data_IF_239485086029
#
_entry.id   IF_239485086029
#
_cell.length_a   1.000
_cell.length_b   1.000
_cell.length_c   1.000
_cell.angle_alpha   90.00
_cell.angle_beta   90.00
_cell.angle_gamma   90.00
#
_symmetry.space_group_name_H-M   'P 1'
#
loop_
_entity.id
_entity.type
_entity.pdbx_description
1 polymer ?
#
# COMPACT_ATOMS: atom_id res chain seq x y z
N UNK A 1 -50.05 -17.81 55.29
CA UNK A 1 -49.81 -18.71 53.66
C UNK A 1 -49.14 -18.05 52.84
N UNK A 2 -48.52 -17.53 52.60
CA UNK A 2 -47.90 -17.62 50.85
C UNK A 2 -46.99 -17.84 50.41
N UNK A 3 -47.07 -18.02 49.05
CA UNK A 3 -46.32 -18.94 48.35
C UNK A 3 -44.88 -18.41 48.00
N UNK A 4 -44.08 -19.20 47.97
CA UNK A 4 -42.57 -18.91 47.29
C UNK A 4 -42.65 -19.32 45.63
N UNK A 5 -41.75 -18.17 45.13
CA UNK A 5 -41.67 -17.92 44.01
C UNK A 5 -40.41 -17.97 43.34
N UNK A 6 -39.83 -18.83 43.63
CA UNK A 6 -38.42 -19.16 42.99
C UNK A 6 -38.10 -19.18 41.31
N UNK A 7 -37.47 -17.81 40.96
CA UNK A 7 -37.51 -18.36 39.35
C UNK A 7 -36.53 -19.55 38.57
N UNK A 8 -36.96 -20.20 37.72
CA UNK A 8 -36.46 -21.16 37.24
C UNK A 8 -35.30 -20.47 36.73
N UNK A 9 -34.20 -20.79 36.59
CA UNK A 9 -33.12 -20.51 35.83
C UNK A 9 -32.81 -21.17 34.62
N UNK A 10 -33.49 -20.54 33.43
CA UNK A 10 -33.19 -21.50 31.78
C UNK A 10 -31.46 -21.72 31.76
N UNK A 11 -31.10 -22.76 31.35
CA UNK A 11 -29.29 -22.95 31.23
C UNK A 11 -29.71 -21.88 29.51
N UNK A 12 -28.52 -20.94 29.20
CA UNK A 12 -28.07 -20.57 28.57
C UNK A 12 -27.83 -20.97 27.33
N UNK A 13 -27.92 -21.63 26.14
CA UNK A 13 -27.45 -22.12 25.36
C UNK A 13 -26.40 -21.98 24.48
N UNK A 14 -25.13 -23.27 25.12
CA UNK A 14 -23.79 -22.65 24.28
C UNK A 14 -23.65 -22.84 22.86
N UNK A 15 -22.93 -21.83 22.21
CA UNK A 15 -22.85 -21.98 20.84
C UNK A 15 -22.78 -23.07 19.96
N UNK A 16 -23.14 -24.26 19.60
CA UNK A 16 -22.73 -24.98 18.94
C UNK A 16 -21.55 -24.84 17.99
N UNK A 17 -20.63 -25.06 18.54
CA UNK A 17 -19.12 -25.53 17.61
C UNK A 17 -19.51 -26.13 16.07
N UNK A 18 -19.78 -25.10 15.51
CA UNK A 18 -19.54 -25.59 13.70
C UNK A 18 -18.84 -26.31 13.35
N UNK A 19 -18.49 -27.84 13.13
CA UNK A 19 -18.01 -28.83 13.04
C UNK A 19 -17.09 -28.40 11.41
N UNK A 20 -15.99 -28.22 10.63
CA UNK A 20 -15.31 -27.70 9.73
C UNK A 20 -15.51 -28.95 8.72
N UNK A 21 -15.95 -28.82 7.90
CA UNK A 21 -15.67 -29.69 6.86
C UNK A 21 -14.64 -30.27 6.89
N UNK A 22 -14.36 -31.71 5.60
CA UNK A 22 -13.30 -32.21 6.06
C UNK A 22 -12.38 -31.44 4.64
N UNK A 23 -11.52 -31.24 4.95
CA UNK A 23 -10.10 -30.67 4.07
C UNK A 23 -11.13 -28.83 3.73
N UNK A 24 -11.33 -28.08 4.67
CA UNK A 24 -11.30 -26.33 4.75
C UNK A 24 -10.34 -26.17 5.43
N UNK A 25 -9.96 -24.72 4.77
CA UNK A 25 -8.44 -24.40 5.26
C UNK A 25 -8.57 -23.80 6.61
N UNK A 26 -7.18 -24.11 7.63
CA UNK A 26 -7.50 -23.75 8.67
C UNK A 26 -6.19 -22.71 8.91
N UNK A 27 -6.70 -21.48 9.41
CA UNK A 27 -5.66 -20.92 10.02
C UNK A 27 -5.13 -20.99 11.52
N UNK A 28 -3.87 -21.91 10.75
CA UNK A 28 -2.86 -22.00 12.03
C UNK A 28 -1.53 -20.42 11.97
N UNK A 29 -0.81 -21.27 13.14
CA UNK A 29 0.50 -19.88 13.05
C UNK A 29 1.26 -19.92 12.24
N UNK A 30 1.68 -20.55 11.40
CA UNK A 30 2.15 -20.80 10.08
C UNK A 30 1.86 -20.34 8.61
N UNK A 31 0.22 -19.93 9.07
CA UNK A 31 -0.63 -19.65 7.88
C UNK A 31 -0.34 -18.24 8.66
N UNK A 32 -0.78 -17.48 9.43
CA UNK A 32 -0.77 -16.29 9.67
C UNK A 32 0.23 -15.65 9.71
N UNK A 33 1.74 -16.39 9.88
CA UNK A 33 3.14 -16.01 9.33
C UNK A 33 3.03 -15.69 7.93
N UNK A 34 3.15 -16.72 7.19
CA UNK A 34 2.91 -16.46 5.75
C UNK A 34 1.80 -15.27 5.18
N UNK A 35 0.73 -15.28 5.79
CA UNK A 35 -0.23 -13.59 5.44
C UNK A 35 0.28 -12.62 5.77
N UNK A 36 1.29 -12.45 6.96
CA UNK A 36 1.43 -11.38 7.30
C UNK A 36 2.87 -10.99 7.07
N UNK A 37 4.10 -12.29 6.74
CA UNK A 37 4.68 -12.05 5.80
C UNK A 37 4.32 -11.16 3.91
N UNK A 38 3.46 -11.86 3.75
CA UNK A 38 3.38 -11.49 2.46
C UNK A 38 2.82 -10.04 2.60
N UNK A 39 1.73 -9.34 3.49
CA UNK A 39 1.33 -8.07 3.76
C UNK A 39 2.36 -6.79 4.07
N UNK A 40 3.24 -7.57 5.00
CA UNK A 40 4.69 -6.25 5.17
C UNK A 40 5.80 -6.45 4.05
N UNK A 41 5.49 -6.92 3.08
CA UNK A 41 5.97 -7.04 2.06
C UNK A 41 5.93 -5.38 1.21
N UNK A 42 4.51 -5.17 1.21
CA UNK A 42 4.23 -4.04 0.38
C UNK A 42 4.65 -2.83 0.73
N UNK A 43 4.55 -1.84 -0.24
CA UNK A 43 5.33 -0.44 -0.27
C UNK A 43 5.09 0.32 0.82
N UNK A 44 5.04 1.19 1.64
CA UNK A 44 5.00 2.24 2.14
C UNK A 44 5.43 3.51 1.86
N UNK A 45 4.99 4.68 2.55
CA UNK A 45 5.58 6.07 2.59
C UNK A 45 7.01 5.71 3.55
N UNK A 46 8.11 6.13 2.95
CA UNK A 46 9.52 6.66 3.64
C UNK A 46 10.11 4.51 4.24
N UNK A 47 9.23 4.41 3.62
CA UNK A 47 9.24 2.59 4.15
C UNK A 47 8.77 2.68 5.90
N UNK A 48 7.75 3.53 6.27
CA UNK A 48 7.96 3.54 7.60
C UNK A 48 6.73 2.09 8.07
N UNK A 49 6.22 1.45 7.27
CA UNK A 49 5.13 0.15 7.80
C UNK A 49 4.27 0.56 8.38
N UNK A 50 3.25 1.12 8.24
CA UNK A 50 2.32 2.31 9.23
C UNK A 50 1.00 0.97 9.49
N UNK A 51 1.66 -0.23 9.89
CA UNK A 51 0.30 -0.85 9.58
C UNK A 51 0.85 -2.10 10.90
N UNK A 52 -0.36 -2.87 11.65
CA UNK A 52 -0.55 -3.74 12.56
C UNK A 52 -1.96 -4.58 12.62
N UNK A 53 -1.58 -5.71 12.77
CA UNK A 53 -2.37 -6.75 12.60
C UNK A 53 -2.86 -7.82 13.91
N UNK A 54 -4.12 -7.65 14.19
CA UNK A 54 -4.81 -8.64 14.79
C UNK A 54 -5.72 -9.85 14.59
N UNK A 55 -5.46 -11.12 14.69
CA UNK A 55 -6.07 -12.10 14.73
C UNK A 55 -7.15 -12.44 15.39
N UNK A 56 -8.65 -12.39 15.05
CA UNK A 56 -9.54 -12.41 15.97
C UNK A 56 -9.56 -14.35 16.23
N UNK A 57 -9.36 -14.93 16.61
CA UNK A 57 -9.47 -16.59 16.02
C UNK A 57 -10.58 -16.64 16.27
N UNK A 58 -11.87 -16.17 16.97
CA UNK A 58 -13.47 -16.82 17.12
C UNK A 58 -13.96 -16.45 15.84
N UNK A 59 -13.58 -15.11 15.14
CA UNK A 59 -14.30 -15.52 13.84
C UNK A 59 -13.44 -15.36 12.17
N UNK A 60 -12.37 -15.82 12.85
CA UNK A 60 -10.72 -16.21 11.86
C UNK A 60 -10.59 -14.82 10.98
N UNK A 61 -10.95 -13.66 11.57
CA UNK A 61 -10.85 -12.58 11.25
C UNK A 61 -9.79 -11.58 11.44
N UNK A 62 -8.83 -11.14 10.41
CA UNK A 62 -7.21 -10.81 10.27
C UNK A 62 -8.01 -8.91 10.17
N UNK A 63 -7.82 -7.81 11.78
CA UNK A 63 -8.09 -6.92 11.42
C UNK A 63 -6.80 -6.08 11.05
N UNK A 64 -6.98 -5.30 10.27
CA UNK A 64 -5.70 -4.25 9.53
C UNK A 64 -5.72 -2.79 10.59
N UNK A 65 -4.72 -2.70 11.28
CA UNK A 65 -4.69 -1.10 12.03
C UNK A 65 -4.05 -0.27 11.99
N UNK A 66 -4.47 1.14 11.41
CA UNK A 66 -3.18 1.73 11.41
C UNK A 66 -2.01 2.02 12.75
N UNK A 67 -0.57 2.20 12.51
CA UNK A 67 0.21 2.23 13.39
C UNK A 67 0.78 3.89 13.66
N UNK A 68 -0.19 4.64 14.71
CA UNK A 68 -0.09 6.20 15.04
C UNK A 68 1.17 6.60 14.76
N UNK A 69 1.80 5.98 15.47
CA UNK A 69 3.51 6.65 15.85
C UNK A 69 4.43 6.19 14.75
N UNK A 70 3.86 5.47 13.68
CA UNK A 70 4.81 5.20 12.51
C UNK A 70 4.10 6.71 11.58
N UNK A 71 3.24 7.76 11.68
CA UNK A 71 2.85 8.95 10.97
C UNK A 71 3.86 9.63 10.62
N UNK A 72 3.52 10.55 9.34
CA UNK A 72 4.64 11.38 9.32
C UNK A 72 3.54 12.34 9.38
N UNK A 73 3.97 12.97 10.27
CA UNK A 73 2.84 14.68 10.79
C UNK A 73 3.29 15.49 9.69
N UNK A 74 4.31 15.80 9.40
CA UNK A 74 4.45 17.12 8.59
C UNK A 74 4.57 16.37 6.59
N UNK A 75 5.06 15.20 6.41
CA UNK A 75 4.61 15.11 4.83
C UNK A 75 3.67 14.25 4.68
N UNK A 76 2.94 13.98 5.40
CA UNK A 76 1.26 13.08 5.44
C UNK A 76 0.48 13.88 6.63
N UNK A 77 0.01 14.94 6.85
CA UNK A 77 -0.89 15.45 8.04
C UNK A 77 -1.94 15.00 7.69
N UNK A 78 -2.42 14.44 7.19
CA UNK A 78 -3.92 13.88 6.75
C UNK A 78 -4.28 12.61 6.67
N UNK A 79 -2.67 11.67 6.63
CA UNK A 79 -2.81 10.58 6.50
C UNK A 79 -3.07 10.03 5.33
N UNK A 80 -2.86 10.75 4.41
CA UNK A 80 -3.40 9.75 3.18
C UNK A 80 -2.29 8.51 2.79
N UNK A 81 -1.32 9.44 3.07
CA UNK A 81 0.29 8.19 2.27
C UNK A 81 -0.04 7.28 3.36
N UNK A 82 -0.36 7.31 4.71
CA UNK A 82 -0.65 5.82 5.46
C UNK A 82 -1.71 5.14 5.11
N UNK A 83 -2.94 5.80 4.83
CA UNK A 83 -3.72 4.74 4.38
C UNK A 83 -3.73 4.06 2.82
N UNK A 84 -2.63 5.01 1.63
CA UNK A 84 -2.53 3.98 0.41
C UNK A 84 -1.61 2.95 0.90
N UNK A 85 -0.75 3.30 1.58
CA UNK A 85 0.62 2.43 2.43
C UNK A 85 -0.27 1.25 3.43
N UNK A 86 -1.43 1.14 3.89
CA UNK A 86 -2.05 -0.07 4.02
C UNK A 86 -3.17 -0.23 3.33
N UNK A 87 -3.25 -0.02 2.47
CA UNK A 87 -4.59 -0.59 1.36
C UNK A 87 -3.37 -1.44 0.48
N UNK A 88 -1.89 -1.09 -0.14
CA UNK A 88 -0.98 -1.77 -0.81
C UNK A 88 -0.98 -3.04 0.08
N UNK A 89 -0.80 -2.93 1.95
CA UNK A 89 -0.30 -4.24 2.56
C UNK A 89 -1.91 -4.86 2.74
N UNK A 90 -2.88 -4.40 2.68
CA UNK A 90 -4.33 -5.35 2.54
C UNK A 90 -4.50 -5.99 1.05
N UNK A 91 -4.36 -5.46 -0.25
CA UNK A 91 -3.92 -6.68 -1.45
C UNK A 91 -2.72 -7.57 -1.14
N UNK A 92 -1.45 -7.72 -0.57
CA UNK A 92 -1.11 -8.64 -0.84
C UNK A 92 -1.59 -9.60 0.63
N UNK A 93 -2.16 -8.97 1.56
CA UNK A 93 -2.63 -10.01 2.34
C UNK A 93 -3.88 -10.58 1.96
N UNK A 94 -4.66 -10.29 1.17
CA UNK A 94 -5.72 -10.63 0.48
C UNK A 94 -5.24 -11.34 -0.49
N UNK A 95 -3.86 -12.16 -1.59
CA UNK A 95 -3.09 -12.27 -2.26
C UNK A 95 -2.38 -13.63 -1.72
N UNK A 96 -2.13 -13.56 -0.42
CA UNK A 96 -1.80 -14.57 0.48
C UNK A 96 -2.91 -15.49 0.75
N UNK A 97 -4.08 -14.71 1.50
CA UNK A 97 -5.02 -15.68 1.69
C UNK A 97 -5.78 -16.58 1.06
N UNK A 98 -5.66 -15.81 -0.49
CA UNK A 98 -6.24 -16.60 -1.43
C UNK A 98 -5.20 -17.62 -2.03
N UNK A 99 -3.74 -17.70 -1.97
CA UNK A 99 -2.50 -18.70 -2.01
C UNK A 99 -3.15 -19.58 -0.94
N UNK A 100 -3.20 -19.75 0.26
CA UNK A 100 -3.47 -20.27 1.09
C UNK A 100 -4.67 -21.06 1.51
N UNK A 101 -5.68 -21.19 0.38
CA UNK A 101 -6.95 -21.87 -0.02
C UNK A 101 -8.19 -20.99 0.47
N UNK A 102 -7.89 -19.37 1.05
CA UNK A 102 -8.99 -19.05 1.31
C UNK A 102 -9.60 -18.12 0.70
N UNK A 103 -11.02 -17.83 0.72
CA UNK A 103 -11.91 -16.66 -0.13
C UNK A 103 -11.70 -15.74 1.01
N UNK A 104 -10.47 -14.67 0.96
CA UNK A 104 -10.24 -13.43 1.63
C UNK A 104 -11.51 -12.52 1.36
N UNK A 105 -12.63 -11.78 2.58
CA UNK A 105 -13.64 -11.04 1.96
C UNK A 105 -13.53 -9.72 2.51
N UNK A 106 -13.23 -8.32 2.35
CA UNK A 106 -12.71 -7.42 2.69
C UNK A 106 -13.84 -6.42 3.11
N UNK A 107 -14.11 -5.40 4.48
CA UNK A 107 -14.69 -4.65 5.36
C UNK A 107 -13.86 -3.84 5.57
N UNK A 108 -13.67 -2.64 4.31
CA UNK A 108 -13.22 -1.01 4.77
C UNK A 108 -13.33 -0.10 5.72
N UNK A 109 -12.91 0.17 6.92
CA UNK A 109 -13.54 0.98 7.80
C UNK A 109 -14.59 0.86 8.14
N UNK A 110 -14.51 -0.62 9.03
CA UNK A 110 -15.88 -1.20 9.44
C UNK A 110 -16.76 -0.86 10.61
N UNK A 111 -16.19 -0.06 11.28
CA UNK A 111 -16.39 1.45 12.54
C UNK A 111 -15.29 2.61 12.27
N UNK A 112 -15.79 3.38 11.30
CA UNK A 112 -14.30 4.67 11.51
C UNK A 112 -14.41 5.48 12.56
N UNK A 113 -16.07 5.34 13.66
CA UNK A 113 -16.47 6.07 14.84
C UNK A 113 -15.96 5.97 15.97
N UNK A 114 -16.10 4.92 16.25
CA UNK A 114 -15.95 3.77 17.44
C UNK A 114 -14.21 3.46 17.28
N UNK A 115 -13.83 3.15 16.40
CA UNK A 115 -12.16 2.32 16.29
C UNK A 115 -11.34 2.98 14.59
N UNK A 116 -11.11 4.64 15.02
CA UNK A 116 -10.75 5.50 13.76
C UNK A 116 -9.17 5.03 13.41
N UNK A 117 -8.71 3.86 14.41
CA UNK A 117 -7.55 3.02 13.95
C UNK A 117 -7.71 1.99 12.90
N UNK A 118 -8.83 1.48 13.04
CA UNK A 118 -9.11 0.03 12.25
C UNK A 118 -9.72 0.29 10.62
N UNK A 119 -8.90 0.08 10.27
CA UNK A 119 -8.77 0.20 8.28
C UNK A 119 -9.15 -0.83 8.01
N UNK A 120 -9.23 -2.07 7.71
CA UNK A 120 -10.24 -2.94 7.99
C UNK A 120 -10.24 -4.23 8.65
N UNK A 121 -10.82 -5.16 7.86
CA UNK A 121 -11.59 -6.38 8.64
C UNK A 121 -11.27 -7.85 7.32
N UNK A 122 -10.73 -8.21 7.19
CA UNK A 122 -10.35 -9.41 6.74
C UNK A 122 -10.66 -10.49 6.74
N UNK A 123 -11.95 -11.52 6.50
CA UNK A 123 -12.24 -12.66 6.94
C UNK A 123 -11.93 -13.56 6.24
N UNK A 124 -10.95 -14.44 6.93
CA UNK A 124 -11.13 -16.11 6.17
C UNK A 124 -11.77 -16.62 5.93
N UNK A 125 -12.61 -16.57 4.97
CA UNK A 125 -13.80 -17.87 4.74
C UNK A 125 -13.19 -19.10 4.01
N UNK A 126 -13.97 -20.26 4.26
CA UNK A 126 -13.38 -21.40 3.54
C UNK A 126 -14.21 -21.08 1.67
N UNK A 127 -13.78 -21.72 0.80
CA UNK A 127 -14.57 -21.41 -0.66
C UNK A 127 -15.77 -21.82 -0.63
N UNK A 128 -16.53 -21.14 -1.23
CA UNK A 128 -18.11 -21.43 -0.84
C UNK A 128 -18.82 -21.06 -0.65
N UNK A 129 -18.40 -20.55 1.32
CA UNK A 129 -19.41 -20.15 2.12
C UNK A 129 -20.17 -19.12 1.97
N UNK A 130 -21.83 -19.28 1.91
CA UNK A 130 -22.77 -17.99 1.32
C UNK A 130 -21.90 -17.02 2.62
N UNK A 131 -21.98 -15.25 2.21
CA UNK A 131 -21.62 -14.44 3.78
C UNK A 131 -23.19 -13.06 3.09
N UNK A 132 -23.34 -13.06 4.59
CA UNK A 132 -24.18 -11.86 4.34
C UNK A 132 -24.04 -10.49 4.19
N UNK A 133 -22.35 -10.34 4.34
CA UNK A 133 -22.10 -9.05 4.08
C UNK A 133 -21.32 -8.47 3.23
N UNK A 134 -20.37 -9.37 2.33
CA UNK A 134 -19.53 -8.79 1.44
C UNK A 134 -19.38 -9.70 0.10
N UNK A 135 -19.64 -8.90 -1.19
CA UNK A 135 -19.49 -9.85 -2.57
C UNK A 135 -18.16 -10.58 -2.00
N UNK A 136 -18.36 -12.10 -2.92
CA UNK A 136 -16.80 -12.33 -3.25
C UNK A 136 -15.65 -11.37 -4.48
N UNK A 137 -14.69 -11.39 -3.35
CA UNK A 137 -13.52 -10.48 -4.43
C UNK A 137 -13.45 -11.53 -5.74
N UNK A 138 -12.90 -10.73 -7.12
CA UNK A 138 -12.68 -11.52 -7.78
C UNK A 138 -11.63 -12.28 -7.84
N UNK A 139 -11.16 -13.11 -8.55
CA UNK A 139 -10.21 -14.32 -8.51
C UNK A 139 -8.74 -13.48 -9.12
N UNK A 140 -7.45 -13.59 -8.35
CA UNK A 140 -6.46 -12.95 -8.70
C UNK A 140 -5.57 -13.55 -9.30
N UNK A 141 -5.02 -13.19 -10.47
CA UNK A 141 -3.91 -14.04 -11.05
C UNK A 141 -2.96 -14.74 -10.47
N UNK A 142 -2.42 -16.34 -10.45
CA UNK A 142 -1.51 -16.87 -9.50
C UNK A 142 0.11 -15.90 -9.64
N UNK A 143 0.20 -15.32 -10.71
CA UNK A 143 1.48 -14.77 -10.96
C UNK A 143 1.85 -13.41 -10.19
N UNK A 144 0.91 -12.78 -9.67
CA UNK A 144 0.42 -11.83 -8.67
C UNK A 144 1.19 -11.82 -7.26
N UNK A 145 1.07 -13.32 -6.76
CA UNK A 145 1.40 -13.82 -5.75
C UNK A 145 2.87 -13.84 -5.90
N UNK A 146 3.21 -14.73 -6.62
CA UNK A 146 4.64 -15.18 -7.69
C UNK A 146 5.61 -13.60 -7.29
N UNK A 147 5.14 -12.46 -7.94
CA UNK A 147 5.96 -10.96 -7.97
C UNK A 147 6.29 -10.64 -6.89
N UNK A 148 4.98 -10.48 -6.22
CA UNK A 148 5.29 -10.41 -4.60
C UNK A 148 6.77 -10.19 -3.86
N UNK A 149 7.15 -11.35 -3.78
CA UNK A 149 8.41 -11.64 -3.47
C UNK A 149 9.33 -10.76 -4.16
N UNK A 150 9.07 -10.46 -5.69
CA UNK A 150 10.42 -10.00 -6.76
C UNK A 150 10.06 -8.75 -6.55
N UNK A 151 8.82 -7.44 -6.27
CA UNK A 151 8.91 -6.15 -6.52
C UNK A 151 9.64 -5.55 -5.49
N UNK A 152 10.15 -4.73 -6.02
CA UNK A 152 10.30 -3.79 -5.19
C UNK A 152 10.81 -2.37 -5.89
N UNK A 153 10.79 -1.09 -5.24
CA UNK A 153 10.86 0.13 -5.53
C UNK A 153 12.22 0.75 -5.49
N UNK A 154 12.18 0.83 -7.67
CA UNK A 154 13.93 0.92 -8.08
C UNK A 154 14.14 2.58 -7.70
N UNK A 155 15.47 3.09 -7.56
CA UNK A 155 15.70 4.26 -7.77
C UNK A 155 16.83 4.29 -8.63
N UNK A 156 17.14 3.19 -9.15
CA UNK A 156 18.04 3.60 -10.56
C UNK A 156 17.40 3.96 -11.70
N UNK A 157 18.43 4.26 -12.95
CA UNK A 157 17.67 5.05 -13.94
C UNK A 157 17.23 3.47 -14.63
N UNK A 158 16.42 3.86 -15.39
CA UNK A 158 15.47 2.95 -16.40
C UNK A 158 15.80 2.85 -17.60
N UNK A 159 16.03 2.20 -18.88
CA UNK A 159 16.39 1.53 -19.96
C UNK A 159 16.05 2.78 -20.66
N UNK A 160 14.89 3.29 -20.41
CA UNK A 160 14.24 4.51 -21.62
C UNK A 160 13.17 3.55 -22.72
N UNK A 161 13.34 2.29 -22.67
CA UNK A 161 12.36 1.47 -23.25
C UNK A 161 10.39 1.80 -23.53
N UNK A 162 10.39 1.89 -24.89
CA UNK A 162 8.35 2.34 -24.32
C UNK A 162 7.92 0.45 -24.04
N UNK A 163 7.23 0.78 -22.76
CA UNK A 163 5.90 -0.08 -22.21
C UNK A 163 5.77 -0.67 -23.52
N UNK A 164 5.26 -1.97 -23.72
CA UNK A 164 4.48 -2.48 -25.16
C UNK A 164 3.08 -2.01 -24.49
N UNK A 165 2.26 -1.91 -25.75
CA UNK A 165 0.96 -1.09 -25.83
C UNK A 165 -0.15 -2.45 -24.82
N UNK A 166 0.39 -3.93 -24.88
CA UNK A 166 -0.67 -4.66 -24.43
C UNK A 166 -0.42 -4.58 -22.81
N UNK A 167 0.43 -4.29 -22.16
CA UNK A 167 0.89 -4.28 -20.98
C UNK A 167 0.04 -2.76 -20.49
N UNK A 168 0.24 -1.95 -20.87
CA UNK A 168 -0.14 -0.54 -20.71
C UNK A 168 -1.93 -0.10 -20.05
N UNK A 169 -2.87 -1.54 -21.09
CA UNK A 169 -3.82 -1.75 -21.20
C UNK A 169 -4.28 -3.02 -20.01
N UNK A 170 -3.35 -3.79 -19.93
CA UNK A 170 -3.42 -4.65 -18.50
C UNK A 170 -3.25 -3.65 -16.78
N UNK A 171 -1.89 -2.90 -17.25
CA UNK A 171 -2.05 -1.87 -16.02
C UNK A 171 -3.05 -1.00 -15.68
N UNK A 172 -4.16 -0.67 -17.05
CA UNK A 172 -5.31 -0.08 -16.62
C UNK A 172 -6.25 -0.83 -16.26
N UNK A 173 -6.15 -1.97 -16.76
CA UNK A 173 -7.24 -2.87 -15.83
C UNK A 173 -7.28 -3.79 -14.50
N UNK A 174 -5.58 -3.74 -14.28
CA UNK A 174 -5.22 -4.08 -13.25
C UNK A 174 -5.63 -2.97 -12.22
N UNK A 175 -5.68 -1.52 -12.35
CA UNK A 175 -5.96 -0.66 -11.78
C UNK A 175 -7.63 -0.44 -11.73
N UNK A 176 -8.13 -0.52 -12.61
CA UNK A 176 -9.83 -0.58 -12.92
C UNK A 176 -10.68 -1.86 -11.34
N UNK A 177 -10.07 -3.20 -11.63
CA UNK A 177 -10.33 -4.06 -10.59
C UNK A 177 -10.51 -3.69 -9.23
N UNK A 178 -9.73 -2.70 -8.72
CA UNK A 178 -9.61 -1.68 -7.62
C UNK A 178 -10.47 -0.76 -7.68
N UNK A 179 -11.16 -0.72 -8.94
CA UNK A 179 -11.98 0.95 -8.29
C UNK A 179 -10.92 2.25 -8.49
N UNK A 180 -10.04 2.15 -9.22
CA UNK A 180 -9.23 3.30 -9.85
C UNK A 180 -9.23 3.18 -11.04
N UNK A 181 -8.37 4.32 -11.42
CA UNK A 181 -8.23 4.55 -12.79
C UNK A 181 -6.70 4.79 -12.81
N UNK A 182 -5.87 4.28 -13.24
CA UNK A 182 -4.29 4.34 -14.26
C UNK A 182 -4.38 5.11 -15.42
N UNK A 183 -3.98 6.26 -15.56
CA UNK A 183 -4.06 7.36 -16.76
C UNK A 183 -2.15 7.50 -16.87
N UNK A 184 -1.86 6.95 -18.76
CA UNK A 184 -0.80 7.13 -18.92
C UNK A 184 -0.44 8.58 -19.90
N UNK A 185 0.40 9.69 -19.27
CA UNK A 185 0.26 11.01 -20.01
C UNK A 185 1.29 10.65 -20.83
N UNK A 186 0.71 11.51 -21.78
CA UNK A 186 1.27 12.22 -23.52
C UNK A 186 2.74 12.57 -22.87
N UNK A 187 3.83 13.21 -23.61
CA UNK A 187 5.01 14.02 -23.72
C UNK A 187 4.85 15.24 -22.70
N UNK A 188 3.69 15.82 -22.96
CA UNK A 188 3.64 17.42 -22.77
C UNK A 188 3.23 17.30 -21.26
N UNK A 189 2.12 16.15 -20.98
CA UNK A 189 2.10 16.48 -19.65
C UNK A 189 2.83 15.14 -19.02
N UNK A 190 3.68 14.79 -19.15
CA UNK A 190 4.77 14.21 -18.35
C UNK A 190 5.51 15.46 -18.61
N UNK A 191 6.03 16.29 -19.02
CA UNK A 191 7.24 17.19 -18.56
C UNK A 191 6.48 18.24 -17.90
N UNK A 192 5.08 18.53 -17.91
CA UNK A 192 4.34 19.14 -16.48
C UNK A 192 4.45 18.74 -14.99
N UNK A 193 4.07 17.14 -15.79
CA UNK A 193 4.07 16.15 -14.00
C UNK A 193 5.55 16.21 -13.35
N UNK A 194 6.62 16.37 -14.49
CA UNK A 194 8.04 16.13 -13.48
C UNK A 194 8.23 17.86 -12.80
N UNK A 195 8.02 19.18 -13.88
CA UNK A 195 7.85 20.41 -13.16
C UNK A 195 7.30 20.57 -11.84
N UNK A 196 5.95 19.79 -11.79
CA UNK A 196 5.16 19.92 -10.54
C UNK A 196 6.22 19.22 -9.22
N UNK A 197 6.50 17.88 -9.80
CA UNK A 197 7.05 17.20 -8.76
C UNK A 197 8.24 18.16 -8.08
N UNK A 198 9.24 18.50 -9.22
CA UNK A 198 9.99 19.22 -8.72
C UNK A 198 9.86 20.66 -7.75
N UNK A 199 8.89 21.22 -8.24
CA UNK A 199 8.38 22.25 -7.12
C UNK A 199 8.33 21.57 -5.87
N UNK A 200 7.40 20.44 -5.54
CA UNK A 200 7.02 20.13 -4.28
C UNK A 200 8.26 19.26 -3.32
N UNK A 201 9.47 18.97 -4.58
CA UNK A 201 10.23 18.54 -4.36
C UNK A 201 11.56 19.89 -3.09
N UNK A 202 11.35 20.70 -4.04
CA UNK A 202 11.77 21.99 -3.63
C UNK A 202 11.11 22.49 -2.33
N UNK A 203 9.86 22.83 -2.02
CA UNK A 203 8.95 22.85 -0.74
C UNK A 203 9.23 21.65 0.31
N UNK A 204 9.54 20.48 0.22
CA UNK A 204 10.20 19.53 0.67
C UNK A 204 11.52 20.28 1.26
N UNK A 205 12.07 20.22 0.48
CA UNK A 205 13.61 20.82 0.87
C UNK A 205 13.57 22.12 1.62
N UNK A 206 12.66 23.25 1.68
CA UNK A 206 12.66 24.50 2.18
C UNK A 206 11.76 23.77 3.35
N UNK A 207 11.02 22.90 3.80
CA UNK A 207 10.22 22.87 5.11
C UNK A 207 11.64 21.98 6.19
N UNK A 208 12.23 22.95 7.30
CA UNK A 208 12.59 22.01 8.43
C UNK A 208 11.97 21.42 8.95
N UNK A 209 10.45 21.00 9.04
CA UNK A 209 9.89 19.76 9.73
C UNK A 209 9.79 19.04 8.69
N UNK A 210 9.71 18.96 7.19
CA UNK A 210 10.03 17.60 6.09
C UNK A 210 11.21 16.90 6.03
N UNK A 211 11.99 18.37 6.19
CA UNK A 211 13.70 17.52 6.18
C UNK A 211 13.83 16.29 7.22
N UNK A 212 13.92 17.48 8.20
CA UNK A 212 13.99 16.40 9.54
C UNK A 212 13.32 14.98 9.72
N UNK A 213 11.74 14.92 9.71
CA UNK A 213 11.23 13.84 9.32
C UNK A 213 11.92 12.69 8.43
N UNK A 214 11.99 13.36 7.42
CA UNK A 214 12.43 12.32 5.86
C UNK A 214 13.89 11.97 6.68
N UNK A 215 14.61 12.51 7.31
CA UNK A 215 16.14 12.18 7.26
C UNK A 215 15.57 10.72 8.97
N UNK A 216 14.84 10.99 9.14
CA UNK A 216 14.96 10.31 10.46
C UNK A 216 14.35 8.74 10.17
N UNK A 217 13.52 8.54 8.93
CA UNK A 217 13.38 7.34 8.22
C UNK A 217 14.83 7.14 7.11
N UNK A 218 16.07 7.52 7.29
CA UNK A 218 17.19 6.72 6.69
C UNK A 218 17.68 6.27 7.33
N UNK A 219 18.40 4.93 7.14
CA UNK A 219 19.42 4.26 8.14
C UNK A 219 20.69 4.25 7.52
N UNK A 220 21.06 4.25 8.85
CA UNK A 220 22.56 3.74 8.01
C UNK A 220 22.95 2.27 7.80
N UNK A 221 23.63 1.95 6.71
CA UNK A 221 24.16 0.57 6.67
C UNK A 221 25.16 0.00 7.34
N UNK A 222 25.09 -0.24 8.32
CA UNK A 222 26.25 -0.72 9.49
C UNK A 222 26.13 -2.06 9.39
N UNK A 223 27.60 -2.28 9.02
CA UNK A 223 28.13 -3.79 9.02
C UNK A 223 27.77 -4.42 10.72
N UNK A 224 27.22 -5.52 10.31
CA UNK A 224 26.39 -6.30 11.61
C UNK A 224 25.30 -6.00 12.59
N UNK A 225 24.49 -5.04 12.05
CA UNK A 225 23.35 -4.23 12.04
C UNK A 225 21.90 -5.02 11.30
N UNK A 226 21.21 -6.15 12.45
CA UNK A 226 20.36 -6.34 11.52
C UNK A 226 19.84 -5.51 10.83
N UNK A 227 19.60 -5.27 9.35
CA UNK A 227 18.75 -4.78 8.69
C UNK A 227 16.79 -4.29 9.34
N UNK A 228 16.80 -3.43 9.89
CA UNK A 228 15.74 -2.75 10.58
C UNK A 228 14.40 -3.08 9.38
N UNK A 229 13.31 -3.66 9.78
CA UNK A 229 12.36 -4.04 8.89
C UNK A 229 11.39 -2.50 8.11
N UNK A 230 11.97 -1.46 9.19
CA UNK A 230 11.38 -0.21 8.63
C UNK A 230 12.18 1.15 8.21
N UNK A 231 12.07 1.99 7.57
CA UNK A 231 13.06 2.79 6.98
C UNK A 231 13.39 2.62 5.44
N UNK A 232 14.16 3.65 4.84
CA UNK A 232 15.16 3.58 3.85
C UNK A 232 16.21 3.17 4.13
N UNK A 233 17.17 2.22 3.91
CA UNK A 233 18.12 1.63 4.05
C UNK A 233 18.92 3.20 3.18
N UNK A 234 20.16 3.51 3.15
CA UNK A 234 21.18 4.24 2.53
C UNK A 234 21.54 4.16 1.26
N UNK A 235 22.25 3.06 0.86
CA UNK A 235 22.69 2.20 -0.22
C UNK A 235 21.26 2.33 -1.23
N UNK A 236 20.04 2.19 -0.46
CA UNK A 236 18.45 2.27 -1.47
C UNK A 236 17.67 3.38 -1.91
N UNK A 237 19.03 4.70 -1.83
CA UNK A 237 18.63 5.90 -2.07
C UNK A 237 18.32 5.91 -3.43
N UNK A 238 19.26 5.48 -3.97
CA UNK A 238 19.64 5.28 -5.50
C UNK A 238 20.33 6.43 -5.75
N UNK A 239 21.42 7.01 -7.44
CA UNK A 239 21.71 8.00 -7.72
C UNK A 239 20.70 9.52 -7.88
N UNK A 240 21.33 10.26 -7.76
CA UNK A 240 20.50 12.07 -8.33
C UNK A 240 21.15 11.76 -9.96
N UNK A 241 19.94 12.04 -10.36
CA UNK A 241 19.64 12.54 -11.91
C UNK A 241 20.75 13.52 -12.28
N UNK A 242 22.03 13.26 -13.13
CA UNK A 242 22.78 14.16 -13.13
C UNK A 242 22.53 15.58 -14.27
N UNK A 243 21.59 15.31 -14.53
CA UNK A 243 20.68 16.29 -15.73
C UNK A 243 19.54 17.13 -14.82
N UNK A 244 19.64 17.14 -13.69
CA UNK A 244 18.47 18.00 -13.08
C UNK A 244 17.10 17.33 -13.52
N UNK A 245 16.39 16.54 -14.35
CA UNK A 245 15.21 16.48 -14.67
C UNK A 245 14.36 15.83 -14.06
N UNK A 246 14.58 14.65 -13.70
CA UNK A 246 14.14 13.98 -12.37
C UNK A 246 14.14 14.23 -11.41
N UNK A 247 13.01 14.88 -10.46
CA UNK A 247 13.09 15.29 -9.34
C UNK A 247 13.24 13.99 -7.99
N UNK A 248 13.98 13.55 -7.91
CA UNK A 248 14.60 12.39 -6.83
C UNK A 248 13.91 13.24 -5.27
N UNK A 249 13.69 12.46 -4.69
CA UNK A 249 13.49 12.53 -3.13
C UNK A 249 14.72 12.88 -2.72
N UNK A 250 15.32 14.13 -2.05
CA UNK A 250 16.28 14.45 -1.56
C UNK A 250 15.90 13.78 -0.10
N UNK A 251 16.22 12.75 0.24
CA UNK A 251 16.65 12.54 2.02
C UNK A 251 17.93 13.40 2.39
N UNK A 252 17.53 14.96 2.19
CA UNK A 252 18.81 15.84 2.31
C UNK A 252 19.40 15.43 3.69
N UNK A 253 20.27 14.98 3.97
CA UNK A 253 22.00 14.86 3.96
C UNK A 253 22.48 13.73 3.89
N UNK A 254 24.03 14.25 3.08
CA UNK A 254 24.97 13.01 3.50
C UNK A 254 25.42 12.53 4.82
N UNK A 255 24.48 11.41 4.61
CA UNK A 255 25.27 10.50 6.20
C UNK A 255 26.31 10.39 6.30
N UNK A 256 26.91 9.44 7.12
CA UNK A 256 28.32 8.91 6.98
C UNK A 256 28.97 8.18 5.72
N UNK A 257 28.03 8.33 4.90
CA UNK A 257 28.14 7.52 3.35
C UNK A 257 28.87 8.76 2.29
N UNK A 258 28.63 10.06 2.84
CA UNK A 258 28.37 10.77 1.84
C UNK A 258 27.23 11.07 0.62
N UNK A 259 27.19 11.97 -0.66
CA UNK A 259 26.45 12.24 -1.39
C UNK A 259 26.08 10.71 -2.24
N UNK A 260 24.89 10.41 -2.23
CA UNK A 260 24.46 9.04 -3.95
C UNK A 260 24.95 9.99 -5.12
N UNK A 261 25.95 9.09 -5.43
CA UNK A 261 26.28 9.24 -6.88
C UNK A 261 25.68 10.14 -7.62
N UNK A 262 25.86 10.44 -9.02
CA UNK A 262 24.77 11.03 -10.19
C UNK A 262 24.64 9.90 -11.15
N UNK A 263 23.41 9.90 -11.57
CA UNK A 263 24.07 9.13 -12.61
C UNK A 263 22.76 9.68 -14.05
N UNK A 264 23.00 9.14 -15.16
CA UNK A 264 22.10 10.22 -16.55
C UNK A 264 20.88 9.18 -15.91
N UNK A 265 19.75 9.79 -16.26
CA UNK A 265 18.32 9.37 -15.90
C UNK A 265 17.74 9.12 -17.64
N UNK A 266 16.67 8.36 -18.05
CA UNK A 266 16.23 8.59 -18.95
C UNK A 266 15.14 9.94 -19.35
N UNK A 267 15.23 10.33 -20.59
CA UNK A 267 14.97 11.71 -20.85
C UNK A 267 12.90 11.91 -20.52
N UNK A 268 12.91 11.00 -20.81
CA UNK A 268 11.22 11.22 -21.20
C UNK A 268 10.99 9.00 -20.37
N UNK A 269 10.63 9.28 -19.01
CA UNK A 269 10.17 8.46 -17.74
C UNK A 269 8.57 8.21 -18.45
N UNK A 270 8.20 6.51 -18.73
CA UNK A 270 6.48 6.28 -18.56
C UNK A 270 6.38 6.23 -16.95
N UNK A 271 5.58 7.70 -16.74
CA UNK A 271 4.61 7.95 -15.94
C UNK A 271 3.46 7.24 -15.93
N UNK A 272 2.73 6.68 -14.72
CA UNK A 272 1.01 6.43 -14.56
C UNK A 272 0.76 7.07 -13.52
N UNK A 273 -0.27 7.83 -13.73
CA UNK A 273 -1.13 8.85 -12.49
C UNK A 273 -2.12 7.68 -12.19
N UNK A 274 -1.97 7.11 -10.74
CA UNK A 274 -3.29 6.38 -9.97
C UNK A 274 -4.27 7.51 -9.59
N UNK A 275 -5.42 7.37 -9.85
CA UNK A 275 -6.59 7.94 -9.31
C UNK A 275 -7.82 7.51 -9.09
N UNK A 276 -8.49 7.54 -7.75
CA UNK A 276 -9.83 7.29 -7.61
C UNK A 276 -11.08 8.52 -7.50
N UNK A 277 -12.21 7.94 -7.46
CA UNK A 277 -14.01 8.72 -8.10
C UNK A 277 -13.83 9.61 -6.47
N UNK A 278 -12.85 9.29 -5.19
CA UNK A 278 -13.24 10.37 -4.53
C UNK A 278 -11.83 10.63 -3.23
N UNK A 279 -12.27 11.69 -2.64
CA UNK A 279 -11.07 11.75 -1.59
C UNK A 279 -11.03 11.65 -0.31
N UNK A 280 -12.09 10.39 -0.03
CA UNK A 280 -11.83 9.69 1.18
C UNK A 280 -10.88 8.21 1.67
N UNK A 281 -10.72 8.07 3.24
CA UNK A 281 -10.45 7.55 3.69
C UNK A 281 -10.80 5.89 3.02
N UNK A 282 -11.75 5.50 2.60
CA UNK A 282 -11.77 4.38 2.01
C UNK A 282 -11.16 4.89 0.47
N UNK A 283 -11.31 5.27 0.10
CA UNK A 283 -10.45 5.94 -1.05
C UNK A 283 -9.54 5.83 -1.38
N UNK A 284 -8.63 5.92 -0.80
CA UNK A 284 -7.15 6.28 -0.39
C UNK A 284 -6.58 4.26 0.35
N UNK A 285 -7.80 3.67 0.70
CA UNK A 285 -6.99 2.52 0.71
C UNK A 285 -7.86 1.85 -0.34
N UNK A 286 -8.77 2.54 -1.23
CA UNK A 286 -8.71 1.15 -2.64
C UNK A 286 -7.48 1.77 -4.00
N UNK A 287 -7.18 3.22 -3.08
CA UNK A 287 -6.40 3.90 -3.97
C UNK A 287 -4.40 2.81 -4.18
N UNK A 288 -4.80 2.82 -2.92
CA UNK A 288 -3.61 1.49 -2.18
C UNK A 288 -3.80 -0.04 -2.77
N UNK A 289 -4.65 -0.44 -2.45
CA UNK A 289 -4.63 -1.98 -3.47
C UNK A 289 -4.31 -1.88 -4.95
N UNK A 290 -5.12 -0.95 -5.76
CA UNK A 290 -4.85 -0.80 -6.83
C UNK A 290 -3.37 -0.30 -7.53
N UNK A 291 -2.73 0.35 -6.40
CA UNK A 291 -1.31 0.43 -6.86
C UNK A 291 -0.49 -0.83 -6.65
N UNK A 292 -0.62 -1.39 -5.33
CA UNK A 292 -0.05 -3.04 -5.28
C UNK A 292 -0.07 -3.61 -6.66
N UNK A 293 -1.73 -3.51 -6.91
CA UNK A 293 -2.30 -4.55 -7.82
C UNK A 293 -1.22 -4.19 -9.67
N UNK A 294 -1.52 -2.80 -9.51
CA UNK A 294 -0.69 -2.32 -10.82
C UNK A 294 0.68 -2.72 -10.58
N UNK A 295 1.48 -2.27 -9.50
CA UNK A 295 3.15 -2.80 -9.12
C UNK A 295 3.08 -4.02 -9.44
N UNK A 296 2.51 -5.22 -8.93
CA UNK A 296 2.48 -6.06 -9.09
C UNK A 296 2.47 -7.28 -10.64
N UNK A 297 1.71 -6.63 -11.22
CA UNK A 297 1.11 -6.47 -12.71
C UNK A 297 2.64 -6.57 -13.78
N UNK A 298 3.16 -5.23 -13.48
CA UNK A 298 4.33 -4.96 -14.24
C UNK A 298 5.38 -5.72 -13.38
N UNK A 299 5.52 -6.08 -12.24
CA UNK A 299 6.76 -6.91 -12.05
C UNK A 299 6.45 -8.35 -12.32
N UNK A 300 5.55 -8.49 -13.03
CA UNK A 300 5.12 -10.67 -13.21
C UNK A 300 5.55 -9.73 -14.82
N UNK A 301 5.31 -8.79 -15.39
CA UNK A 301 5.98 -8.68 -16.43
C UNK A 301 7.74 -8.43 -16.28
N UNK A 302 8.59 -8.11 -15.38
CA UNK A 302 9.39 -7.73 -15.74
C UNK A 302 10.15 -6.42 -15.42
N UNK A 303 9.03 -5.68 -15.52
CA UNK A 303 8.91 -3.98 -15.29
C UNK A 303 9.04 -4.03 -14.00
N UNK A 304 9.84 -2.90 -14.30
CA UNK A 304 10.89 -1.92 -12.64
C UNK A 304 10.22 -0.71 -12.31
N UNK A 305 9.71 -0.52 -11.27
CA UNK A 305 8.75 0.71 -11.11
C UNK A 305 9.41 1.45 -10.08
N UNK A 306 9.25 2.65 -9.97
CA UNK A 306 9.74 3.60 -8.72
C UNK A 306 8.23 4.52 -8.80
N UNK A 307 8.59 5.45 -7.48
CA UNK A 307 7.38 5.79 -7.12
C UNK A 307 7.45 7.71 -6.61
N UNK A 308 6.73 8.39 -7.74
CA UNK A 308 6.94 9.88 -7.45
C UNK A 308 5.78 10.40 -6.93
N UNK A 309 5.47 10.37 -5.47
CA UNK A 309 4.81 10.93 -4.31
C UNK A 309 4.76 12.09 -3.72
N UNK A 310 5.91 13.08 -4.20
CA UNK A 310 5.78 14.25 -3.66
C UNK A 310 4.64 15.35 -4.09
N UNK A 311 4.48 15.32 -4.61
CA UNK A 311 2.75 16.64 -5.52
C UNK A 311 2.10 16.01 -4.92
N UNK A 312 1.80 14.90 -4.81
CA UNK A 312 0.50 14.27 -3.55
C UNK A 312 0.48 14.55 -2.17
N UNK A 313 1.56 15.24 -1.65
CA UNK A 313 1.92 15.88 -0.18
C UNK A 313 1.47 17.15 0.00
N UNK A 314 1.11 17.71 -0.86
CA UNK A 314 0.88 19.51 -1.22
C UNK A 314 -0.80 19.41 -1.84
N UNK A 315 -1.36 19.94 -1.29
CA UNK A 315 -3.06 19.77 -1.21
C UNK A 315 -3.17 20.87 -3.00
N UNK A 316 -2.41 21.88 -3.37
CA UNK A 316 -2.47 22.46 -4.60
C UNK A 316 -1.65 22.27 -5.29
N UNK A 317 -0.57 21.46 -5.14
CA UNK A 317 0.47 20.76 -6.18
C UNK A 317 -0.50 19.52 -7.13
N UNK A 318 -1.35 18.92 -6.20
CA UNK A 318 -1.91 17.74 -6.19
C UNK A 318 -3.19 17.87 -7.34
N UNK A 319 -3.84 19.30 -6.83
CA UNK A 319 -4.76 20.04 -7.82
C UNK A 319 -4.63 19.91 -9.23
N UNK A 320 -3.46 20.75 -9.23
CA UNK A 320 -2.72 21.34 -10.12
C UNK A 320 -2.41 19.75 -11.15
N UNK A 321 -1.51 18.70 -10.63
CA UNK A 321 -1.06 17.50 -11.11
C UNK A 321 -2.73 16.73 -11.80
N UNK A 322 -3.78 16.54 -10.87
CA UNK A 322 -4.84 16.24 -11.89
C UNK A 322 -5.53 17.65 -12.78
N UNK A 323 -5.53 18.35 -12.83
CA UNK A 323 -5.77 19.07 -14.08
C UNK A 323 -4.98 19.36 -14.95
N UNK A 324 -3.59 18.73 -14.84
CA UNK A 324 -2.83 18.57 -16.32
C UNK A 324 -3.18 16.86 -16.36
N UNK A 325 -3.95 15.92 -15.67
CA UNK A 325 -4.35 14.79 -16.57
C UNK A 325 -5.60 14.38 -16.88
N UNK A 326 -6.46 16.17 -16.69
CA UNK A 326 -7.57 15.95 -17.13
C UNK A 326 -8.63 15.21 -16.59
N UNK A 327 -8.49 14.75 -14.70
CA UNK A 327 -8.86 14.62 -14.14
C UNK A 327 -9.72 15.41 -13.33
N UNK A 328 -10.70 15.46 -13.45
CA UNK A 328 -11.80 16.47 -12.65
C UNK A 328 -11.85 15.70 -11.24
N UNK A 329 -11.78 16.65 -9.96
CA UNK A 329 -12.05 16.41 -8.97
C UNK A 329 -13.10 16.63 -8.43
#
# INVERSE_FOLDING_TARGET
MTPDTTPKHTPRATPARTSAAPGAPMVTGAVLERLISAAVAAPSIHNTQPWRYRLDPDTTTVEVRSAPERSLPHADPRRRALHVSVGAALFNLRLAARDAGFEPRVRLLPDPLAHPDLLARVSLAAPGQPSADTAAEPAEPAELYAALWRRHSSRMPFSGRPLPPELLVELVAAARAEGAVAYFPGPEAVDRLLAITAEAESRNEASAGRRTESRSWVRADAPGVTPGRDGVPFSALGPQDSAERLPMRAFSDPGPGGRPPDAAFERRPTLAVLATPGDRRADWLRAGQALERLLLTATAHSVRTSMLYQPIEWPDLRAELARACGLHT
#
